data_IF_417656398423
#
_entry.id   IF_417656398423
#
_cell.length_a   1.000
_cell.length_b   1.000
_cell.length_c   1.000
_cell.angle_alpha   90.00
_cell.angle_beta   90.00
_cell.angle_gamma   90.00
#
_symmetry.space_group_name_H-M   'P 1'
#
loop_
_entity.id
_entity.type
_entity.pdbx_description
1 polymer ?
#
# COMPACT_ATOMS: atom_id res chain seq x y z
N UNK A 1 59.39 -11.10 21.10
CA UNK A 1 58.55 -11.40 20.02
C UNK A 1 57.16 -11.11 20.43
N UNK A 2 56.74 -9.90 19.49
CA UNK A 2 54.84 -9.50 20.46
C UNK A 2 54.25 -10.50 19.09
N UNK A 3 53.25 -10.91 19.90
CA UNK A 3 51.98 -11.65 19.00
C UNK A 3 51.26 -10.57 17.56
N UNK A 4 51.72 -10.69 17.11
CA UNK A 4 50.86 -9.87 15.50
C UNK A 4 49.31 -10.32 15.13
N UNK A 5 48.61 -9.42 16.54
CA UNK A 5 47.41 -9.07 16.36
C UNK A 5 46.80 -9.00 15.17
N UNK A 6 46.54 -10.10 13.62
CA UNK A 6 45.85 -9.94 12.32
C UNK A 6 44.48 -9.37 13.14
N UNK A 7 44.26 -7.99 12.72
CA UNK A 7 42.88 -7.49 12.72
C UNK A 7 42.08 -7.48 12.24
N UNK A 8 41.02 -8.46 12.39
CA UNK A 8 40.26 -9.11 11.02
C UNK A 8 38.94 -7.81 11.50
N UNK A 9 39.20 -7.42 9.76
CA UNK A 9 38.68 -6.32 8.98
C UNK A 9 37.17 -6.69 9.12
N UNK A 10 36.46 -6.29 10.63
CA UNK A 10 35.04 -6.29 10.52
C UNK A 10 34.27 -5.24 9.16
N UNK A 11 33.64 -6.12 8.37
CA UNK A 11 33.19 -4.93 7.63
C UNK A 11 32.49 -3.84 8.26
N UNK A 12 32.41 -2.45 8.00
CA UNK A 12 32.00 -1.41 8.28
C UNK A 12 30.39 -1.69 8.31
N UNK A 13 29.62 -1.00 9.24
CA UNK A 13 28.20 -0.93 9.10
C UNK A 13 28.10 -0.05 7.54
N UNK A 14 28.50 0.49 7.35
CA UNK A 14 28.32 1.69 5.78
C UNK A 14 28.33 0.58 4.80
N UNK A 15 29.33 -0.62 5.06
CA UNK A 15 29.44 -1.42 3.77
C UNK A 15 28.20 -2.10 4.10
N UNK A 16 27.62 -2.66 4.73
CA UNK A 16 26.21 -3.63 5.12
C UNK A 16 25.14 -2.61 4.30
N UNK A 17 25.46 -1.52 4.76
CA UNK A 17 24.08 -0.43 4.47
C UNK A 17 23.92 -0.25 2.80
N UNK A 18 25.17 -0.05 2.34
CA UNK A 18 25.20 0.13 0.98
C UNK A 18 24.78 -1.07 -0.18
N UNK A 19 25.53 -2.46 0.38
CA UNK A 19 25.04 -4.11 -0.10
C UNK A 19 23.04 -3.93 -0.27
N UNK A 20 22.43 -3.65 0.09
CA UNK A 20 21.39 -3.38 0.59
C UNK A 20 20.53 -2.45 0.06
N UNK A 21 21.04 -1.51 -0.56
CA UNK A 21 20.31 -0.23 -0.79
C UNK A 21 19.65 -0.26 -2.67
N UNK A 22 20.49 -1.04 -3.34
CA UNK A 22 20.08 -1.32 -4.26
C UNK A 22 18.81 -2.68 -4.33
N UNK A 23 18.43 -3.18 -3.72
CA UNK A 23 17.37 -4.45 -3.11
C UNK A 23 16.27 -3.73 -2.81
N UNK A 24 16.51 -2.45 -1.41
CA UNK A 24 15.65 -1.74 -1.06
C UNK A 24 14.70 -1.05 -1.98
N UNK A 25 15.46 -0.46 -2.85
CA UNK A 25 15.07 0.44 -3.62
C UNK A 25 14.23 -0.50 -4.56
N UNK A 26 14.60 -1.42 -5.53
CA UNK A 26 13.85 -2.09 -6.12
C UNK A 26 12.42 -2.88 -5.48
N UNK A 27 12.55 -3.25 -4.27
CA UNK A 27 11.45 -3.17 -3.34
C UNK A 27 10.12 -2.18 -2.92
N UNK A 28 11.27 -0.77 -3.14
CA UNK A 28 10.21 0.05 -2.75
C UNK A 28 9.30 0.58 -4.04
N UNK A 29 9.92 0.41 -5.08
CA UNK A 29 9.10 0.62 -6.67
C UNK A 29 8.02 -0.45 -6.73
N UNK A 30 8.72 -2.15 -6.22
CA UNK A 30 7.43 -2.86 -6.73
C UNK A 30 6.32 -2.73 -5.91
N UNK A 31 6.34 -2.37 -4.62
CA UNK A 31 5.74 -1.88 -3.51
C UNK A 31 5.61 -0.76 -3.53
N UNK A 32 5.13 -0.18 -4.31
CA UNK A 32 4.54 0.95 -4.34
C UNK A 32 3.54 1.35 -4.03
N UNK A 33 3.13 2.46 -3.35
CA UNK A 33 1.57 2.43 -2.58
C UNK A 33 0.71 3.14 -3.79
N UNK A 34 1.02 2.96 -5.21
CA UNK A 34 0.07 3.58 -5.98
C UNK A 34 -0.45 2.03 -6.73
N UNK A 35 0.50 1.07 -6.32
CA UNK A 35 0.28 -0.43 -6.95
C UNK A 35 -0.47 -1.25 -6.14
N UNK A 36 -0.27 -0.67 -5.02
CA UNK A 36 -0.72 -2.16 -4.26
C UNK A 36 -1.85 -2.63 -4.22
N UNK A 37 -2.93 -1.50 -4.28
CA UNK A 37 -4.42 -1.49 -4.61
C UNK A 37 -4.99 -2.43 -5.61
N UNK A 38 -3.97 -2.62 -6.63
CA UNK A 38 -4.38 -3.30 -7.82
C UNK A 38 -3.75 -4.46 -8.19
N UNK A 39 -2.40 -5.01 -6.77
CA UNK A 39 -2.13 -6.15 -6.40
C UNK A 39 -3.54 -7.06 -5.63
N UNK A 40 -4.12 -6.29 -4.71
CA UNK A 40 -5.10 -6.72 -3.95
C UNK A 40 -6.40 -6.65 -4.81
N UNK A 41 -6.48 -6.03 -5.85
CA UNK A 41 -7.91 -6.29 -6.47
C UNK A 41 -6.92 -7.36 -7.35
N UNK A 42 -6.68 -7.60 -8.10
CA UNK A 42 -6.20 -8.78 -8.76
C UNK A 42 -6.08 -10.22 -7.56
N UNK A 43 -5.89 -9.73 -6.66
CA UNK A 43 -5.76 -11.05 -5.98
C UNK A 43 -7.32 -11.44 -5.78
N UNK A 44 -8.40 -10.57 -5.35
CA UNK A 44 -10.00 -10.86 -5.47
C UNK A 44 -10.38 -11.44 -6.47
N UNK A 45 -9.66 -10.62 -7.60
CA UNK A 45 -10.41 -11.21 -9.12
C UNK A 45 -10.13 -12.32 -9.54
N UNK A 46 -8.74 -12.82 -9.44
CA UNK A 46 -8.31 -13.77 -10.54
C UNK A 46 -7.42 -14.92 -9.10
N UNK A 47 -7.30 -14.57 -7.62
CA UNK A 47 -6.89 -15.78 -7.29
C UNK A 47 -7.50 -15.95 -6.20
N UNK A 48 -8.22 -15.45 -5.64
CA UNK A 48 -9.71 -15.79 -4.45
C UNK A 48 -10.72 -16.83 -4.85
N UNK A 49 -10.77 -17.86 -4.42
CA UNK A 49 -11.70 -19.09 -5.34
C UNK A 49 -13.14 -18.44 -5.57
N UNK A 50 -13.92 -17.57 -4.53
CA UNK A 50 -15.56 -17.83 -4.58
C UNK A 50 -15.51 -16.19 -4.79
N UNK A 51 -14.97 -15.38 -4.73
CA UNK A 51 -15.75 -13.94 -5.23
C UNK A 51 -15.68 -13.68 -6.37
N UNK A 52 -15.39 -14.24 -7.43
CA UNK A 52 -15.31 -13.78 -8.68
C UNK A 52 -15.96 -15.03 -9.76
N UNK A 53 -16.48 -16.29 -8.83
CA UNK A 53 -16.90 -17.45 -9.76
C UNK A 53 -17.67 -17.19 -10.69
N UNK A 54 -18.89 -16.43 -11.09
CA UNK A 54 -19.17 -16.09 -11.76
C UNK A 54 -19.48 -15.11 -12.75
N UNK A 55 -17.98 -14.31 -12.74
CA UNK A 55 -17.50 -13.77 -13.45
C UNK A 55 -17.27 -14.20 -14.81
N UNK A 56 -17.22 -13.67 -16.20
CA UNK A 56 -16.46 -14.07 -17.36
C UNK A 56 -15.45 -13.24 -17.23
N UNK A 57 -14.09 -13.71 -18.15
CA UNK A 57 -12.68 -13.68 -18.25
C UNK A 57 -12.78 -12.31 -18.51
N UNK A 58 -13.57 -11.77 -19.18
CA UNK A 58 -14.16 -10.31 -20.15
C UNK A 58 -14.48 -9.03 -19.10
N UNK A 59 -15.20 -9.66 -17.80
CA UNK A 59 -15.89 -9.17 -16.76
C UNK A 59 -14.44 -8.34 -15.66
N UNK A 60 -14.07 -9.80 -15.51
CA UNK A 60 -12.62 -9.66 -14.50
C UNK A 60 -11.67 -8.76 -15.10
N UNK A 61 -11.37 -8.79 -16.93
CA UNK A 61 -10.38 -7.71 -17.06
C UNK A 61 -11.25 -6.36 -16.73
N UNK A 62 -12.03 -6.06 -17.69
CA UNK A 62 -13.03 -4.68 -17.03
C UNK A 62 -12.81 -4.08 -15.76
N UNK A 63 -13.60 -5.11 -14.30
CA UNK A 63 -12.92 -5.06 -13.03
C UNK A 63 -11.69 -4.40 -12.91
N UNK A 64 -10.12 -5.16 -13.31
CA UNK A 64 -9.06 -4.82 -13.38
C UNK A 64 -8.67 -3.24 -13.66
N UNK A 65 -9.21 -2.89 -15.36
CA UNK A 65 -8.92 -2.06 -15.91
C UNK A 65 -9.47 -0.76 -15.27
N UNK A 66 -10.95 -0.92 -14.71
CA UNK A 66 -11.79 -0.02 -13.97
C UNK A 66 -10.76 0.38 -12.82
N UNK A 67 -10.67 -0.33 -11.90
CA UNK A 67 -9.78 -0.20 -11.35
C UNK A 67 -8.35 0.33 -11.03
N UNK A 68 -7.52 -0.24 -12.23
CA UNK A 68 -5.99 0.61 -12.58
C UNK A 68 -6.38 2.05 -12.47
N UNK A 69 -7.61 2.50 -13.81
CA UNK A 69 -7.82 3.80 -14.20
C UNK A 69 -8.09 4.46 -13.49
N UNK A 70 -8.90 4.10 -12.21
CA UNK A 70 -9.12 5.07 -11.20
C UNK A 70 -8.01 5.09 -9.64
N UNK A 71 -7.81 4.01 -9.51
CA UNK A 71 -6.96 3.76 -8.74
C UNK A 71 -5.31 3.91 -8.63
N UNK A 72 -4.69 4.26 -9.81
CA UNK A 72 -3.15 3.98 -10.41
C UNK A 72 -3.60 5.45 -11.10
N UNK A 73 -4.00 5.59 -12.57
CA UNK A 73 -3.71 5.84 -13.20
C UNK A 73 -3.76 7.54 -13.19
N UNK A 74 -5.24 7.87 -12.70
CA UNK A 74 -6.08 8.93 -12.37
C UNK A 74 -4.77 9.94 -11.17
N UNK A 75 -4.59 8.98 -9.77
CA UNK A 75 -3.71 9.58 -9.00
C UNK A 75 -2.44 9.67 -9.90
N UNK A 76 -1.57 9.07 -10.33
CA UNK A 76 -0.48 8.90 -10.85
C UNK A 76 -0.57 10.31 -11.56
N UNK A 77 -1.35 10.52 -12.82
CA UNK A 77 -1.84 11.34 -13.87
C UNK A 77 -1.64 12.90 -12.83
N UNK A 78 -2.59 13.20 -11.76
CA UNK A 78 -2.36 14.34 -10.78
C UNK A 78 -1.16 14.53 -10.44
N UNK A 79 -0.40 13.68 -9.99
CA UNK A 79 0.97 13.98 -9.38
C UNK A 79 2.01 14.72 -10.54
N UNK A 80 2.09 13.84 -11.27
CA UNK A 80 2.38 14.29 -12.70
C UNK A 80 1.95 15.78 -13.33
N UNK A 81 0.54 15.85 -13.03
CA UNK A 81 0.02 17.15 -13.66
C UNK A 81 0.81 18.01 -12.41
N UNK A 82 0.76 17.87 -10.97
CA UNK A 82 1.10 18.92 -10.05
C UNK A 82 2.67 19.33 -10.13
N UNK A 83 3.82 17.89 -10.40
CA UNK A 83 4.87 18.26 -10.65
C UNK A 83 4.85 19.66 -11.34
N UNK A 84 4.68 19.03 -12.99
CA UNK A 84 4.13 20.09 -14.32
C UNK A 84 4.17 21.22 -13.90
N UNK A 85 2.84 21.70 -13.19
CA UNK A 85 2.54 23.13 -12.73
C UNK A 85 3.41 23.84 -11.95
N UNK A 86 4.36 22.87 -11.23
CA UNK A 86 5.00 23.57 -10.18
C UNK A 86 4.37 23.97 -8.58
N UNK A 87 3.05 23.05 -8.82
CA UNK A 87 2.49 23.24 -7.04
C UNK A 87 3.38 21.92 -6.28
N UNK A 88 4.12 20.37 -6.40
CA UNK A 88 4.81 20.48 -6.15
C UNK A 88 6.50 20.43 -6.23
N UNK A 89 7.68 20.30 -5.17
CA UNK A 89 8.71 20.53 -6.04
C UNK A 89 9.41 18.72 -6.71
N UNK A 90 9.09 18.10 -5.90
CA UNK A 90 9.10 16.52 -6.44
C UNK A 90 8.34 15.13 -6.01
N UNK A 91 8.51 14.93 -7.18
CA UNK A 91 7.42 13.67 -7.62
C UNK A 91 7.72 12.61 -6.04
N UNK A 92 9.20 12.61 -5.68
CA UNK A 92 9.39 11.92 -4.20
C UNK A 92 8.64 12.35 -2.44
N UNK A 93 8.04 13.05 -3.36
CA UNK A 93 7.76 14.11 -2.13
C UNK A 93 8.05 14.21 -0.63
N UNK A 94 9.56 14.73 -0.49
CA UNK A 94 9.95 14.86 0.68
C UNK A 94 9.67 15.62 1.71
N UNK A 95 9.03 16.55 1.57
CA UNK A 95 8.53 17.44 2.60
C UNK A 95 6.83 17.07 2.97
N UNK A 96 6.42 17.22 3.93
CA UNK A 96 4.75 16.93 4.44
C UNK A 96 3.55 17.79 3.34
N UNK A 97 4.70 19.26 3.42
CA UNK A 97 3.70 20.07 2.56
C UNK A 97 3.46 19.19 0.60
N UNK A 98 4.11 18.82 0.24
CA UNK A 98 4.44 18.21 -1.06
C UNK A 98 3.34 17.30 -1.17
N UNK A 99 2.82 16.33 -0.39
CA UNK A 99 2.01 15.26 0.47
C UNK A 99 0.58 15.28 0.19
N UNK A 100 0.18 16.49 0.80
CA UNK A 100 -1.65 16.90 1.30
C UNK A 100 -1.86 16.82 -0.59
N UNK A 101 -1.39 17.39 -1.21
CA UNK A 101 -2.50 17.67 -2.52
C UNK A 101 -2.55 15.58 -3.14
N UNK A 102 -1.54 15.04 -3.27
CA UNK A 102 -1.42 13.87 -3.35
C UNK A 102 -2.26 13.18 -2.29
N UNK A 103 -2.45 13.17 -1.53
CA UNK A 103 -3.30 12.62 -0.22
C UNK A 103 -4.76 12.86 -0.83
N UNK A 104 -5.44 14.16 -0.89
CA UNK A 104 -6.42 14.70 -1.22
C UNK A 104 -6.97 14.20 -2.78
N UNK A 105 -6.06 13.95 -3.92
CA UNK A 105 -6.31 13.40 -4.76
C UNK A 105 -6.83 12.12 -4.95
N UNK A 106 -5.79 11.31 -4.24
CA UNK A 106 -6.17 10.04 -4.06
C UNK A 106 -7.43 9.76 -3.30
N UNK A 107 -7.69 10.47 -1.93
CA UNK A 107 -9.16 10.24 -1.69
C UNK A 107 -9.92 10.47 -2.19
N UNK A 108 -10.35 11.37 -3.27
CA UNK A 108 -11.11 11.47 -4.21
C UNK A 108 -11.39 10.47 -5.14
N UNK A 109 -10.56 9.93 -6.17
CA UNK A 109 -10.58 9.69 -6.64
C UNK A 109 -10.84 7.24 -6.03
N UNK A 110 -10.36 7.45 -5.09
CA UNK A 110 -10.86 6.08 -4.43
C UNK A 110 -12.36 5.96 -3.69
N UNK A 111 -12.82 7.25 -3.28
CA UNK A 111 -14.09 7.81 -2.35
C UNK A 111 -14.72 7.07 -4.00
N UNK A 112 -14.34 8.20 -5.40
CA UNK A 112 -15.38 7.73 -6.65
C UNK A 112 -15.66 6.59 -7.02
N UNK A 113 -14.10 5.38 -6.93
CA UNK A 113 -14.26 4.15 -7.41
C UNK A 113 -15.07 3.57 -6.21
N UNK A 114 -14.89 3.78 -5.45
CA UNK A 114 -15.40 3.22 -4.13
C UNK A 114 -17.56 3.39 -4.24
N UNK A 115 -17.89 4.24 -5.26
CA UNK A 115 -18.95 4.86 -5.35
C UNK A 115 -19.34 4.13 -6.84
N UNK A 116 -18.61 3.94 -8.07
CA UNK A 116 -18.62 3.29 -8.94
C UNK A 116 -19.25 1.41 -8.76
N UNK A 117 -18.21 1.30 -7.80
CA UNK A 117 -18.12 -0.41 -7.40
C UNK A 117 -19.45 -0.86 -6.75
N UNK A 118 -19.72 0.39 -5.50
CA UNK A 118 -21.42 0.01 -4.63
C UNK A 118 -22.13 0.24 -5.39
N UNK A 119 -22.60 0.56 -6.29
CA UNK A 119 -23.66 1.41 -6.78
C UNK A 119 -24.12 -0.07 -7.87
N UNK A 120 -23.02 -1.13 -8.33
CA UNK A 120 -23.37 -2.09 -9.23
C UNK A 120 -23.47 -3.49 -8.31
N UNK A 121 -25.03 -3.82 -8.61
CA UNK A 121 -24.84 -4.65 -7.38
C UNK A 121 -24.79 -6.95 -7.81
N UNK A 122 -24.06 -6.59 -8.72
CA UNK A 122 -23.28 -7.97 -9.45
C UNK A 122 -21.96 -7.76 -9.08
N UNK A 123 -20.93 -7.10 -8.23
CA UNK A 123 -20.26 -6.75 -7.69
C UNK A 123 -19.86 -7.58 -6.35
N UNK A 124 -19.55 -8.70 -5.99
CA UNK A 124 -18.89 -8.98 -4.47
C UNK A 124 -18.05 -8.03 -3.80
N UNK A 125 -19.32 -7.65 -2.41
CA UNK A 125 -18.89 -6.47 -1.32
C UNK A 125 -17.47 -6.66 -1.05
N UNK A 126 -17.09 -7.34 -0.88
CA UNK A 126 -15.63 -7.25 -0.29
C UNK A 126 -15.08 -6.44 -1.55
N UNK A 127 -15.22 -6.06 -2.55
CA UNK A 127 -14.39 -5.54 -3.54
C UNK A 127 -15.10 -3.56 -2.75
N UNK A 128 -16.03 -3.52 -3.51
CA UNK A 128 -16.04 -2.25 -2.70
C UNK A 128 -15.64 -1.91 -1.35
N UNK A 129 -15.56 -2.10 -0.38
CA UNK A 129 -15.63 -2.63 0.99
C UNK A 129 -13.71 -2.41 1.04
N UNK A 130 -12.86 -2.96 0.10
CA UNK A 130 -11.47 -2.83 0.31
C UNK A 130 -11.45 -1.40 -0.41
N UNK A 131 -12.12 -0.86 -1.34
CA UNK A 131 -11.48 0.20 -2.09
C UNK A 131 -11.88 1.58 -1.02
N UNK A 132 -12.97 1.24 -0.40
CA UNK A 132 -13.09 2.29 0.92
C UNK A 132 -12.39 2.25 2.11
N UNK A 133 -12.11 1.22 2.68
CA UNK A 133 -11.04 0.91 3.57
C UNK A 133 -9.39 1.80 2.98
N UNK A 134 -9.88 1.59 1.80
CA UNK A 134 -7.89 2.24 0.89
C UNK A 134 -8.21 3.65 0.92
N UNK A 135 -9.59 4.14 0.99
CA UNK A 135 -10.36 6.07 0.96
C UNK A 135 -9.82 6.59 2.54
N UNK A 136 -10.39 5.23 3.58
CA UNK A 136 -10.31 5.70 4.60
C UNK A 136 -8.95 5.94 5.32
N UNK A 137 -7.67 4.84 4.56
CA UNK A 137 -6.58 4.77 5.27
C UNK A 137 -5.59 5.99 4.43
N UNK A 138 -5.88 6.82 3.31
CA UNK A 138 -5.71 7.59 2.30
C UNK A 138 -6.01 9.05 3.71
N UNK A 139 -7.19 8.94 4.18
CA UNK A 139 -7.36 10.11 4.88
C UNK A 139 -6.89 10.12 6.89
N UNK A 140 -6.97 9.00 7.07
CA UNK A 140 -5.92 9.10 8.23
C UNK A 140 -4.62 9.13 7.83
N UNK A 141 -4.07 9.13 6.90
CA UNK A 141 -2.85 9.62 6.81
C UNK A 141 -2.56 11.02 6.27
N UNK A 142 -3.39 11.28 5.95
CA UNK A 142 -3.88 12.82 5.69
C UNK A 142 -3.84 13.63 6.68
N UNK A 143 -4.70 13.30 7.72
CA UNK A 143 -4.51 13.27 8.83
C UNK A 143 -3.13 13.52 9.94
N UNK A 144 -2.72 12.23 9.81
CA UNK A 144 -0.95 12.02 10.34
C UNK A 144 -0.43 12.94 9.66
N UNK A 145 -0.36 13.07 8.88
CA UNK A 145 0.90 13.93 7.59
C UNK A 145 1.32 15.30 8.33
N UNK A 146 -0.45 15.72 8.55
CA UNK A 146 -0.27 17.02 9.30
C UNK A 146 0.70 17.22 10.86
N UNK A 147 1.03 16.07 11.54
CA UNK A 147 1.31 16.21 12.73
C UNK A 147 2.82 15.73 12.69
N UNK A 148 3.11 14.33 12.01
CA UNK A 148 4.26 13.83 11.70
C UNK A 148 4.27 13.09 10.01
N UNK A 149 5.58 12.88 9.84
CA UNK A 149 5.84 12.20 8.56
C UNK A 149 5.41 10.73 8.30
N UNK A 150 4.48 10.00 8.02
CA UNK A 150 4.12 8.96 8.52
C UNK A 150 4.37 8.20 6.97
N UNK A 151 4.94 7.09 7.05
CA UNK A 151 5.29 6.11 5.53
C UNK A 151 4.09 6.01 4.77
N UNK A 152 3.78 6.14 3.70
CA UNK A 152 3.28 6.38 2.53
C UNK A 152 3.33 4.56 1.80
N UNK A 153 4.23 4.13 2.29
CA UNK A 153 4.69 2.32 1.73
C UNK A 153 4.12 1.81 3.11
N UNK A 154 4.29 1.72 4.23
CA UNK A 154 3.59 1.36 5.49
C UNK A 154 2.11 1.40 4.97
N UNK A 155 1.48 2.54 5.18
CA UNK A 155 0.08 2.60 4.89
C UNK A 155 -0.29 2.21 3.98
N UNK A 156 0.15 1.59 2.47
CA UNK A 156 -0.43 0.89 1.29
C UNK A 156 -0.14 -0.32 1.92
N UNK A 157 0.96 -1.06 2.82
CA UNK A 157 1.21 -2.50 2.63
C UNK A 157 0.36 -2.58 4.12
N UNK A 158 -0.27 -1.88 5.06
CA UNK A 158 -1.09 -2.04 6.46
C UNK A 158 -2.41 -2.37 5.70
N UNK A 159 -3.10 -1.33 4.38
CA UNK A 159 -4.06 -1.64 3.65
C UNK A 159 -4.39 -3.13 3.24
N UNK A 160 -3.11 -3.87 2.72
CA UNK A 160 -3.13 -5.19 1.96
C UNK A 160 -2.92 -5.73 3.33
N UNK A 161 -2.42 -5.49 4.17
CA UNK A 161 -2.25 -6.83 5.62
C UNK A 161 -3.71 -6.99 5.73
N UNK A 162 -4.41 -5.75 6.32
CA UNK A 162 -5.65 -5.43 7.17
C UNK A 162 -7.40 -6.24 5.83
N UNK A 163 -6.62 -5.87 4.74
CA UNK A 163 -7.26 -6.77 3.56
C UNK A 163 -7.41 -8.60 3.63
N UNK A 164 -6.17 -8.95 3.92
CA UNK A 164 -6.42 -10.27 4.45
C UNK A 164 -6.42 -10.73 5.16
N UNK A 165 -6.93 -9.78 6.62
CA UNK A 165 -7.41 -10.15 7.79
C UNK A 165 -8.69 -10.17 7.84
N UNK A 166 -9.19 -9.04 6.77
CA UNK A 166 -10.63 -8.78 7.17
C UNK A 166 -11.45 -10.53 5.94
N UNK A 167 -10.54 -10.67 4.95
CA UNK A 167 -11.03 -12.08 4.20
C UNK A 167 -10.63 -13.11 5.20
N UNK A 168 -9.73 -13.80 6.09
CA UNK A 168 -9.70 -14.46 6.68
C UNK A 168 -10.42 -14.63 8.32
N UNK A 169 -11.08 -13.12 8.25
CA UNK A 169 -11.82 -13.17 9.65
C UNK A 169 -13.18 -13.76 9.26
N UNK A 170 -13.53 -12.86 7.89
CA UNK A 170 -14.62 -13.37 7.44
C UNK A 170 -15.19 -14.99 7.23
N UNK A 171 -14.10 -16.10 7.50
CA UNK A 171 -14.55 -17.39 7.05
C UNK A 171 -14.84 -17.74 5.64
N UNK A 172 -14.41 -17.64 4.79
CA UNK A 172 -15.09 -17.21 3.32
C UNK A 172 -14.31 -18.55 2.94
N UNK A 173 -12.88 -18.67 3.60
CA UNK A 173 -12.05 -19.85 2.90
C UNK A 173 -10.26 -19.63 3.92
N UNK A 174 -9.72 -20.67 3.56
CA UNK A 174 -8.83 -20.73 4.32
C UNK A 174 -7.39 -19.89 3.26
N UNK A 175 -7.26 -19.03 3.32
CA UNK A 175 -6.09 -18.31 2.99
C UNK A 175 -4.93 -17.75 3.42
N UNK A 176 -4.66 -18.45 4.84
CA UNK A 176 -3.54 -18.63 5.75
C UNK A 176 -2.14 -18.31 4.54
N UNK A 177 -1.63 -19.63 3.56
CA UNK A 177 -0.48 -18.94 2.68
C UNK A 177 -0.44 -17.71 2.33
N UNK A 178 -1.42 -17.14 1.94
CA UNK A 178 -1.36 -15.87 1.05
C UNK A 178 -1.39 -14.64 2.49
N UNK A 179 -1.95 -14.96 3.90
CA UNK A 179 -1.71 -14.05 4.40
C UNK A 179 -0.30 -14.08 5.41
N UNK A 180 0.70 -15.21 5.17
CA UNK A 180 1.82 -15.62 5.68
C UNK A 180 3.15 -14.93 4.75
N UNK A 181 2.77 -14.61 3.46
CA UNK A 181 3.09 -13.83 2.41
C UNK A 181 3.29 -12.24 2.31
N UNK A 182 1.76 -11.94 2.61
CA UNK A 182 1.21 -10.71 2.71
C UNK A 182 2.34 -10.14 4.17
N UNK A 183 2.16 -10.71 5.39
CA UNK A 183 2.83 -10.28 6.92
C UNK A 183 4.97 -10.16 5.73
N UNK A 184 5.05 -11.23 5.25
CA UNK A 184 6.69 -11.31 4.47
C UNK A 184 7.33 -9.93 3.91
N UNK A 185 5.56 -9.73 3.09
CA UNK A 185 6.16 -8.13 2.05
C UNK A 185 6.23 -7.33 2.81
N UNK A 186 5.48 -7.48 3.93
CA UNK A 186 5.13 -6.44 4.60
C UNK A 186 6.16 -5.60 6.10
N UNK A 187 6.98 -6.81 6.17
CA UNK A 187 8.37 -6.60 6.55
C UNK A 187 9.68 -6.74 5.85
N UNK A 188 9.69 -6.97 4.47
CA UNK A 188 10.62 -6.60 3.55
C UNK A 188 10.65 -4.86 3.50
N UNK A 189 9.48 -4.75 2.97
CA UNK A 189 8.96 -3.09 2.52
C UNK A 189 9.00 -1.88 3.91
N UNK A 190 8.77 -2.49 5.09
CA UNK A 190 9.46 -2.12 6.37
C UNK A 190 10.85 -1.69 6.49
N UNK A 191 11.94 -2.93 6.45
CA UNK A 191 12.93 -2.78 6.80
C UNK A 191 13.93 -1.83 5.73
N UNK A 192 12.95 -1.85 3.95
CA UNK A 192 13.76 -1.61 3.19
C UNK A 192 13.70 0.06 3.18
N UNK A 193 11.91 0.90 3.98
CA UNK A 193 12.08 1.96 4.17
C UNK A 193 13.09 2.30 5.25
N UNK A 194 13.19 1.29 6.50
CA UNK A 194 14.16 1.96 7.33
C UNK A 194 16.00 2.22 6.50
N UNK A 195 16.72 1.02 5.53
CA UNK A 195 17.92 0.73 5.02
C UNK A 195 17.87 2.24 4.34
N UNK A 196 16.67 2.55 3.68
CA UNK A 196 17.12 3.84 2.86
C UNK A 196 16.86 4.93 3.55
N UNK A 197 17.08 4.44 5.16
CA UNK A 197 17.01 6.24 5.89
C UNK A 197 15.86 7.19 5.72
N UNK A 198 14.39 6.51 5.04
CA UNK A 198 13.34 7.63 4.43
C UNK A 198 12.34 7.84 5.78
N UNK A 199 12.87 7.01 6.70
CA UNK A 199 11.27 6.93 7.91
C UNK A 199 11.66 6.38 8.99
N UNK A 200 11.64 6.53 9.95
CA UNK A 200 11.76 6.46 11.38
C UNK A 200 11.00 4.98 11.12
N UNK A 201 11.43 4.08 12.74
CA UNK A 201 10.27 2.98 13.00
C UNK A 201 9.19 3.39 13.66
N UNK A 202 8.74 4.44 14.13
CA UNK A 202 7.17 4.90 14.62
C UNK A 202 6.38 5.62 13.42
N UNK A 203 7.43 6.36 12.45
CA UNK A 203 6.36 6.90 10.87
C UNK A 203 6.24 5.56 10.01
N UNK A 204 6.57 4.19 10.54
CA UNK A 204 6.44 2.86 9.65
C UNK A 204 5.67 2.28 10.33
N UNK A 205 5.57 1.91 11.65
CA UNK A 205 4.31 1.37 12.39
C UNK A 205 3.57 1.91 12.42
N UNK A 206 3.06 3.73 12.71
CA UNK A 206 1.98 3.85 12.20
C UNK A 206 1.11 4.13 10.53
N UNK A 207 1.62 3.84 9.79
CA UNK A 207 1.78 3.82 8.35
C UNK A 207 1.06 2.40 8.11
N UNK A 208 1.64 1.27 8.75
CA UNK A 208 1.05 -0.09 8.70
C UNK A 208 -0.54 -0.18 10.03
N UNK A 209 -0.55 0.80 11.14
CA UNK A 209 -1.63 0.80 11.87
C UNK A 209 -2.49 1.52 11.18
N UNK A 210 -2.48 2.63 10.82
CA UNK A 210 -3.46 3.16 10.22
C UNK A 210 -4.22 3.01 8.45
N UNK A 211 -3.26 1.77 8.01
CA UNK A 211 -3.72 1.21 7.04
C UNK A 211 -4.62 0.42 7.11
N UNK A 212 -4.58 -0.86 8.31
CA UNK A 212 -4.76 -1.75 8.58
C UNK A 212 -6.50 -1.49 9.58
N UNK A 213 -6.41 -0.46 9.93
CA UNK A 213 -7.74 0.32 10.64
C UNK A 213 -8.92 0.35 9.51
N UNK A 214 -8.12 1.35 8.43
CA UNK A 214 -8.95 1.83 7.26
C UNK A 214 -9.61 0.60 6.93
N UNK A 215 -9.44 -1.16 6.76
CA UNK A 215 -9.48 -1.97 6.08
C UNK A 215 -10.80 -2.48 7.18
N UNK A 216 -10.25 -2.31 8.50
CA UNK A 216 -11.44 -3.12 9.53
C UNK A 216 -12.33 -2.28 9.71
N UNK A 217 -12.50 -1.15 9.40
CA UNK A 217 -13.10 -0.07 9.63
C UNK A 217 -14.56 -0.16 8.72
N UNK A 218 -13.93 -0.17 7.66
CA UNK A 218 -14.97 -0.48 6.26
C UNK A 218 -15.34 -1.42 6.13
N UNK A 219 -15.11 -2.65 6.88
CA UNK A 219 -15.48 -4.00 6.91
C UNK A 219 -16.67 -3.70 8.08
N UNK A 220 -16.24 -3.77 9.21
CA UNK A 220 -17.43 -3.54 10.45
C UNK A 220 -18.76 -2.81 10.08
N UNK A 221 -18.19 -1.26 8.68
CA UNK A 221 -19.47 -0.30 8.31
C UNK A 221 -20.30 -1.08 7.48
N UNK A 222 -19.84 -2.11 6.30
CA UNK A 222 -20.08 -2.70 5.20
C UNK A 222 -20.73 -3.92 5.42
N UNK A 223 -19.85 -4.95 5.74
CA UNK A 223 -20.19 -6.12 5.70
C UNK A 223 -20.36 -7.17 7.33
N UNK A 224 -20.23 -5.90 8.12
CA UNK A 224 -21.05 -6.16 9.67
C UNK A 224 -22.93 -5.53 9.52
#
# INVERSE_FOLDING_TARGET
MEPNVTLQHQPSSDTIGNAFKWPAILVSYLFHPVLVPLYCIAFIVYIHPSYFTGFSGKEKIYTLLISAVNLVFFPLLTVLLLKALGFISSIYMHSKKDRIIPYIACSIFYFWAYLVFRNQTMYPLILPTFIFGMFLSVNAGLIANIYFKISMHALGMGGWLGLFLVITLSQTMLITGFLCLVILACGIVGTSRMLLSSHSPGEIYSGFFWGMMGQFVAAIFLMG
#
